data_IF_985966412562
#
_entry.id   IF_985966412562
#
_cell.length_a   1.000
_cell.length_b   1.000
_cell.length_c   1.000
_cell.angle_alpha   90.00
_cell.angle_beta   90.00
_cell.angle_gamma   90.00
#
_symmetry.space_group_name_H-M   'P 1'
#
loop_
_entity.id
_entity.type
_entity.pdbx_description
1 polymer ?
#
# COMPACT_ATOMS: atom_id res chain seq x y z
N UNK A 1 8.44 -31.93 14.28
CA UNK A 1 8.14 -31.50 15.13
C UNK A 1 7.73 -29.78 15.22
N UNK A 2 9.10 -29.00 15.11
CA UNK A 2 9.58 -27.66 14.56
C UNK A 2 9.09 -27.47 13.21
N UNK A 3 9.48 -28.50 12.30
CA UNK A 3 8.97 -27.68 10.47
C UNK A 3 7.35 -28.13 10.81
N UNK A 4 6.81 -29.09 11.38
CA UNK A 4 5.30 -28.89 11.19
C UNK A 4 4.79 -27.72 11.44
N UNK A 5 5.12 -27.38 12.66
CA UNK A 5 4.59 -25.90 13.46
C UNK A 5 4.72 -24.59 12.34
N UNK A 6 6.03 -24.30 11.89
CA UNK A 6 6.46 -23.41 11.20
C UNK A 6 5.54 -24.23 10.02
N UNK A 7 5.24 -24.40 9.55
CA UNK A 7 4.69 -24.55 7.58
C UNK A 7 3.49 -23.65 8.52
N UNK A 8 2.71 -24.64 9.55
CA UNK A 8 0.99 -24.57 9.57
C UNK A 8 1.22 -23.22 10.16
N UNK A 9 1.88 -22.43 10.35
CA UNK A 9 2.03 -20.68 11.31
C UNK A 9 2.03 -20.46 9.87
N UNK A 10 3.02 -20.68 8.76
CA UNK A 10 3.33 -19.73 7.60
C UNK A 10 1.95 -20.24 6.25
N UNK A 11 1.56 -21.31 6.59
CA UNK A 11 -0.17 -21.29 6.15
C UNK A 11 -1.53 -20.05 6.47
N UNK A 12 -1.25 -20.28 7.60
CA UNK A 12 -2.32 -19.75 8.55
C UNK A 12 -1.76 -17.99 7.95
N UNK A 13 -0.89 -17.26 7.94
CA UNK A 13 -0.32 -16.07 7.66
C UNK A 13 -0.77 -15.69 5.86
N UNK A 14 -1.03 -16.98 5.20
CA UNK A 14 -0.75 -16.87 4.16
C UNK A 14 -1.87 -16.59 3.79
N UNK A 15 -3.33 -17.44 4.14
CA UNK A 15 -4.53 -17.17 4.28
C UNK A 15 -5.11 -15.72 4.57
N UNK A 16 -4.36 -15.22 5.75
CA UNK A 16 -4.75 -14.28 6.19
C UNK A 16 -4.52 -12.58 5.45
N UNK A 17 -2.84 -12.75 4.38
CA UNK A 17 -3.12 -11.73 3.74
C UNK A 17 -3.45 -12.27 2.52
N UNK A 18 -3.83 -12.88 2.14
CA UNK A 18 -5.24 -13.08 0.69
C UNK A 18 -6.29 -12.50 0.93
N UNK A 19 -6.73 -13.03 2.04
CA UNK A 19 -8.10 -12.34 2.84
C UNK A 19 -8.29 -10.31 2.75
N UNK A 20 -7.49 -10.05 3.06
CA UNK A 20 -7.66 -8.70 3.66
C UNK A 20 -6.52 -8.17 2.49
N UNK A 21 -5.83 -8.27 1.62
CA UNK A 21 -4.95 -8.03 0.89
C UNK A 21 -6.15 -7.19 -0.03
N UNK A 22 -7.23 -7.01 -0.85
CA UNK A 22 -7.69 -7.08 -1.43
C UNK A 22 -8.32 -5.44 -0.88
N UNK A 23 -8.99 -5.86 0.41
CA UNK A 23 -9.95 -4.88 1.14
C UNK A 23 -8.30 -3.81 1.51
N UNK A 24 -7.39 -4.35 1.67
CA UNK A 24 -6.32 -3.06 1.80
C UNK A 24 -6.07 -2.20 1.01
N UNK A 25 -5.82 -2.73 -0.12
CA UNK A 25 -5.66 -1.98 -1.61
C UNK A 25 -7.05 -1.54 -2.02
N UNK A 26 -8.61 -1.47 -1.55
CA UNK A 26 -9.51 -0.60 -1.35
C UNK A 26 -9.21 0.55 -1.07
N UNK A 27 -8.89 0.27 0.25
CA UNK A 27 -9.00 1.22 1.46
C UNK A 27 -7.93 2.46 1.02
N UNK A 28 -6.96 1.63 0.70
CA UNK A 28 -5.03 2.50 0.79
C UNK A 28 -5.26 3.01 -0.91
N UNK A 29 -6.21 2.67 -1.89
CA UNK A 29 -5.68 3.06 -3.33
C UNK A 29 -6.75 3.37 -4.01
N UNK A 30 -7.97 3.52 -3.82
CA UNK A 30 -9.35 4.07 -4.02
C UNK A 30 -10.03 2.99 -5.02
N UNK A 31 -8.83 1.49 -5.50
CA UNK A 31 -9.46 0.95 -6.45
C UNK A 31 -11.10 0.33 -5.97
N UNK A 32 -11.39 -0.03 -7.12
CA UNK A 32 -12.93 -1.09 -7.37
C UNK A 32 -12.21 -2.39 -6.80
N UNK A 33 -13.26 -2.55 -5.69
CA UNK A 33 -12.74 -4.20 -4.96
C UNK A 33 -12.60 -5.45 -6.38
N UNK A 34 -13.51 -5.20 -7.09
CA UNK A 34 -13.32 -6.11 -8.45
C UNK A 34 -12.09 -5.77 -9.43
N UNK A 35 -11.35 -4.43 -9.70
CA UNK A 35 -10.06 -4.79 -10.35
C UNK A 35 -8.81 -5.59 -9.54
N UNK A 36 -8.90 -5.27 -8.16
CA UNK A 36 -7.70 -4.87 -7.16
C UNK A 36 -7.71 -6.71 -7.14
N UNK A 37 -9.33 -7.28 -7.12
CA UNK A 37 -9.01 -8.88 -7.33
C UNK A 37 -8.33 -9.51 -8.36
N UNK A 38 -9.52 -8.52 -9.81
CA UNK A 38 -8.60 -9.49 -11.34
C UNK A 38 -7.06 -8.90 -11.00
N UNK A 39 -6.69 -8.08 -11.00
CA UNK A 39 -5.12 -7.80 -11.02
C UNK A 39 -4.28 -8.57 -9.82
N UNK A 40 -5.36 -9.02 -8.67
CA UNK A 40 -4.42 -9.99 -8.42
C UNK A 40 -4.37 -11.38 -8.47
N UNK A 41 -5.48 -11.32 -8.78
CA UNK A 41 -5.68 -12.59 -9.92
C UNK A 41 -5.13 -13.49 -10.79
N UNK A 42 -5.01 -12.32 -12.13
CA UNK A 42 -3.91 -12.20 -13.22
C UNK A 42 -2.81 -12.60 -13.17
N UNK A 43 -1.76 -12.00 -12.03
CA UNK A 43 -0.63 -11.86 -11.43
C UNK A 43 -0.54 -13.36 -10.91
N UNK A 44 -0.94 -13.28 -9.73
CA UNK A 44 -0.81 -14.82 -8.51
C UNK A 44 -1.09 -16.00 -9.82
N UNK A 45 -1.94 -16.07 -10.30
CA UNK A 45 -2.69 -17.37 -10.84
C UNK A 45 -1.38 -17.99 -11.65
N UNK A 46 -0.61 -16.87 -12.43
CA UNK A 46 0.42 -17.92 -13.36
C UNK A 46 1.80 -18.47 -12.82
N UNK A 47 1.90 -17.21 -11.58
CA UNK A 47 3.35 -17.45 -10.90
C UNK A 47 2.92 -19.06 -9.99
N UNK A 48 1.76 -19.10 -9.48
CA UNK A 48 1.47 -20.32 -8.68
C UNK A 48 1.22 -21.70 -9.45
N UNK A 49 0.92 -21.62 -10.78
CA UNK A 49 0.80 -22.49 -12.00
C UNK A 49 1.92 -23.03 -11.98
N UNK A 50 2.75 -22.27 -12.62
CA UNK A 50 4.49 -22.54 -13.07
C UNK A 50 5.27 -22.92 -11.50
N UNK A 51 4.79 -22.60 -10.24
CA UNK A 51 5.92 -23.00 -8.78
C UNK A 51 4.96 -24.80 -8.95
N UNK A 52 3.73 -25.14 -8.87
CA UNK A 52 3.15 -26.21 -8.77
C UNK A 52 3.76 -27.47 -9.85
N UNK A 53 4.08 -27.03 -11.19
CA UNK A 53 4.47 -27.44 -12.27
C UNK A 53 6.01 -27.91 -11.92
N UNK A 54 6.47 -26.62 -12.04
CA UNK A 54 7.88 -27.22 -11.30
C UNK A 54 8.23 -28.19 -10.20
N UNK A 55 7.75 -27.60 -8.69
CA UNK A 55 7.60 -28.64 -8.08
C UNK A 55 7.24 -29.78 -8.37
N UNK A 56 6.33 -30.18 -9.05
CA UNK A 56 5.88 -31.68 -9.20
C UNK A 56 7.23 -31.90 -9.79
N UNK A 57 7.68 -31.76 -10.93
CA UNK A 57 8.39 -31.55 -12.06
C UNK A 57 9.71 -32.29 -11.23
N UNK A 58 10.08 -31.32 -10.47
CA UNK A 58 11.31 -31.26 -9.28
C UNK A 58 11.39 -32.44 -8.18
N UNK A 59 10.66 -33.06 -7.71
CA UNK A 59 9.74 -33.93 -7.21
C UNK A 59 9.81 -35.24 -8.01
N UNK A 60 9.20 -35.25 -9.13
CA UNK A 60 9.50 -36.80 -9.57
C UNK A 60 10.74 -37.00 -10.62
N UNK A 61 11.64 -35.79 -10.60
CA UNK A 61 12.93 -36.05 -11.56
C UNK A 61 13.64 -36.53 -10.78
N UNK A 62 13.86 -36.19 -9.54
CA UNK A 62 15.40 -36.21 -8.53
C UNK A 62 14.78 -37.60 -7.58
N UNK A 63 13.56 -38.48 -7.83
CA UNK A 63 13.28 -39.23 -6.73
C UNK A 63 13.67 -38.63 -4.96
N UNK A 64 13.76 -38.09 -4.55
CA UNK A 64 14.10 -37.37 -3.38
C UNK A 64 13.54 -37.64 -2.07
N UNK A 65 14.64 -38.44 -1.16
CA UNK A 65 14.10 -38.84 -0.07
C UNK A 65 13.27 -38.06 0.95
N UNK A 66 13.03 -38.31 1.73
CA UNK A 66 12.07 -37.55 2.75
C UNK A 66 12.92 -36.54 3.52
N UNK A 67 14.39 -37.12 3.96
CA UNK A 67 15.30 -36.32 4.49
C UNK A 67 15.63 -35.10 3.77
N UNK A 68 16.28 -35.66 2.10
CA UNK A 68 16.47 -34.69 1.48
C UNK A 68 15.66 -33.34 1.08
N UNK A 69 14.42 -33.71 0.93
CA UNK A 69 13.19 -32.98 0.56
C UNK A 69 12.71 -31.96 1.77
N UNK A 70 13.08 -32.43 3.46
CA UNK A 70 12.87 -31.91 4.43
C UNK A 70 14.03 -30.72 4.57
N UNK A 71 15.79 -31.01 4.31
CA UNK A 71 16.92 -30.06 4.16
C UNK A 71 16.68 -28.93 2.51
N UNK A 72 16.05 -29.28 1.83
CA UNK A 72 15.48 -28.29 0.33
C UNK A 72 14.34 -27.47 0.73
N UNK A 73 13.51 -27.75 1.09
CA UNK A 73 12.36 -27.28 2.14
C UNK A 73 13.31 -26.01 3.20
N UNK A 74 13.97 -26.15 4.32
CA UNK A 74 14.41 -25.12 5.19
C UNK A 74 14.81 -24.54 4.37
N UNK A 75 16.02 -24.68 3.68
CA UNK A 75 16.98 -23.98 2.77
C UNK A 75 15.78 -22.62 1.86
N UNK A 76 15.03 -23.31 1.04
CA UNK A 76 14.14 -22.54 0.49
C UNK A 76 13.31 -21.76 1.33
N UNK A 77 12.86 -21.74 2.77
CA UNK A 77 12.28 -21.20 3.16
C UNK A 77 12.80 -20.18 4.27
N UNK A 78 14.09 -20.57 4.21
CA UNK A 78 15.52 -19.42 4.71
C UNK A 78 15.70 -18.51 3.48
N UNK A 79 15.76 -18.91 2.49
CA UNK A 79 16.00 -17.99 0.95
C UNK A 79 14.75 -16.51 1.20
N UNK A 80 13.85 -17.31 1.15
CA UNK A 80 12.23 -16.86 1.03
C UNK A 80 12.21 -15.34 2.55
N UNK A 81 12.89 -15.81 3.59
CA UNK A 81 12.95 -14.95 4.80
C UNK A 81 13.94 -13.57 4.22
N UNK A 82 15.40 -14.16 3.24
CA UNK A 82 16.12 -13.35 3.53
C UNK A 82 15.65 -12.35 2.63
N UNK A 83 14.82 -12.99 1.17
CA UNK A 83 14.44 -12.25 -0.01
C UNK A 83 13.24 -10.98 0.92
N UNK A 84 12.84 -11.06 1.54
CA UNK A 84 11.71 -10.58 2.78
C UNK A 84 12.33 -9.03 2.98
N UNK A 85 13.32 -9.56 4.32
CA UNK A 85 14.48 -8.92 4.62
C UNK A 85 14.89 -7.80 3.73
N UNK A 86 15.73 -8.20 2.48
CA UNK A 86 15.96 -7.65 1.83
C UNK A 86 15.29 -6.30 0.76
N UNK A 87 13.60 -7.13 0.67
CA UNK A 87 13.03 -6.23 0.18
C UNK A 87 12.67 -5.34 1.15
N UNK A 88 12.48 -5.61 2.64
CA UNK A 88 11.99 -4.53 3.37
C UNK A 88 13.13 -3.48 3.27
N UNK A 89 14.54 -3.38 2.55
CA UNK A 89 15.70 -2.13 2.86
C UNK A 89 15.22 -1.68 1.29
N UNK A 90 14.50 -2.55 0.39
CA UNK A 90 14.31 -1.29 -0.57
C UNK A 90 12.95 -1.03 -1.18
N UNK A 91 12.18 -1.11 0.14
CA UNK A 91 10.92 -0.57 0.02
C UNK A 91 11.04 0.88 0.93
N UNK A 92 10.30 2.11 -0.44
CA UNK A 92 10.80 3.26 -0.43
C UNK A 92 10.50 4.34 0.95
N UNK A 93 10.37 5.40 1.37
CA UNK A 93 10.09 5.91 2.16
C UNK A 93 8.40 6.15 2.31
N UNK A 94 8.00 6.25 3.36
CA UNK A 94 6.58 6.28 3.56
C UNK A 94 6.09 7.35 3.31
N UNK A 95 4.86 7.78 2.13
CA UNK A 95 4.40 8.67 2.07
C UNK A 95 3.66 9.46 3.24
N UNK A 96 4.09 11.32 2.66
CA UNK A 96 3.71 11.87 3.46
C UNK A 96 2.41 12.20 3.77
N UNK A 97 1.80 11.90 4.97
CA UNK A 97 0.67 12.21 5.17
C UNK A 97 0.29 13.70 6.35
N UNK A 98 -0.21 15.00 5.75
CA UNK A 98 -0.62 15.63 6.17
C UNK A 98 -1.37 16.06 7.59
N UNK A 99 -0.78 16.21 8.76
CA UNK A 99 -1.63 15.99 10.34
C UNK A 99 -0.99 14.55 10.88
N UNK A 100 -0.70 13.75 10.32
CA UNK A 100 -0.15 12.12 10.88
C UNK A 100 0.96 11.91 10.81
N UNK A 101 1.94 12.77 9.24
CA UNK A 101 3.32 12.23 9.29
C UNK A 101 4.02 13.56 9.20
N UNK A 102 3.55 14.63 8.96
CA UNK A 102 4.06 15.98 8.76
C UNK A 102 2.97 16.73 8.87
N UNK A 103 3.60 17.75 9.38
CA UNK A 103 2.39 19.42 9.57
C UNK A 103 2.19 20.00 8.11
N UNK A 104 1.12 20.14 7.87
CA UNK A 104 0.42 21.35 6.90
C UNK A 104 1.97 22.21 6.25
N UNK A 105 2.55 22.69 7.09
CA UNK A 105 4.06 23.27 6.58
C UNK A 105 4.99 22.11 6.11
N UNK A 106 4.70 21.32 5.90
CA UNK A 106 5.76 20.40 5.76
C UNK A 106 6.66 19.88 7.02
N UNK A 107 6.77 20.05 7.92
CA UNK A 107 7.54 20.17 9.01
C UNK A 107 7.42 18.80 9.73
N UNK A 108 8.32 17.75 9.94
CA UNK A 108 8.38 16.21 10.59
C UNK A 108 7.42 16.73 12.22
N UNK A 109 6.21 16.31 12.09
CA UNK A 109 5.60 16.78 13.41
C UNK A 109 4.50 15.21 13.39
N UNK A 110 4.75 14.22 14.37
CA UNK A 110 3.93 13.03 14.67
C UNK A 110 3.41 13.38 15.81
N UNK A 111 2.10 13.51 15.77
CA UNK A 111 1.24 14.42 16.40
C UNK A 111 -0.11 13.49 16.29
N UNK A 112 -1.16 12.43 16.94
CA UNK A 112 -1.91 11.59 16.52
C UNK A 112 -3.71 12.21 16.92
N UNK A 113 -3.41 13.62 17.71
CA UNK A 113 -4.29 14.05 17.88
C UNK A 113 -5.63 15.05 17.11
N UNK A 114 -6.31 14.81 16.84
CA UNK A 114 -7.23 15.30 15.92
C UNK A 114 -7.50 16.61 15.36
N UNK A 115 -6.71 17.97 16.35
CA UNK A 115 -6.66 18.49 15.79
C UNK A 115 -5.37 19.18 15.02
N UNK A 116 -4.71 17.74 15.18
CA UNK A 116 -3.25 18.18 14.03
C UNK A 116 -3.78 17.69 12.28
N UNK A 117 -4.74 17.58 12.00
CA UNK A 117 -5.74 17.63 10.74
C UNK A 117 -6.70 18.70 10.33
N UNK A 118 -6.51 19.39 11.75
CA UNK A 118 -7.23 20.86 11.16
C UNK A 118 -6.21 22.05 10.86
N UNK A 119 -5.69 22.55 9.91
CA UNK A 119 -5.07 23.83 9.98
C UNK A 119 -5.72 25.12 9.81
N UNK A 120 -5.24 26.09 9.62
CA UNK A 120 -5.86 27.68 9.37
C UNK A 120 -6.38 27.49 8.08
N UNK A 121 -6.29 27.07 7.07
CA UNK A 121 -6.55 26.66 5.81
C UNK A 121 -7.85 25.94 5.93
N UNK A 122 -7.63 25.07 6.55
CA UNK A 122 -9.36 23.76 6.53
C UNK A 122 -9.93 23.97 7.66
N UNK A 123 -10.15 25.16 8.48
CA UNK A 123 -10.41 25.74 9.58
C UNK A 123 -12.28 25.89 9.31
N UNK A 124 -12.30 26.39 8.12
CA UNK A 124 -13.37 27.28 7.92
C UNK A 124 -14.37 26.25 6.97
N UNK A 125 -13.86 25.16 6.83
CA UNK A 125 -14.72 24.10 6.26
C UNK A 125 -14.99 22.84 7.47
N UNK A 126 -16.17 22.94 7.57
CA UNK A 126 -16.87 22.03 8.90
C UNK A 126 -16.22 20.52 8.57
N UNK A 127 -15.02 20.00 7.96
CA UNK A 127 -15.01 18.47 7.84
C UNK A 127 -15.01 17.63 8.56
N UNK A 128 -15.27 16.20 8.03
CA UNK A 128 -15.68 15.17 8.73
C UNK A 128 -14.24 14.56 8.99
N UNK A 129 -13.69 14.49 10.33
CA UNK A 129 -12.39 14.03 10.50
C UNK A 129 -12.15 12.13 10.51
N UNK A 130 -13.25 11.83 10.23
CA UNK A 130 -13.69 10.66 10.24
C UNK A 130 -13.66 9.92 8.69
N UNK A 131 -13.47 10.50 7.54
CA UNK A 131 -13.50 10.45 6.09
C UNK A 131 -11.85 9.79 5.81
N UNK A 132 -12.06 9.11 4.99
CA UNK A 132 -10.45 8.58 4.27
C UNK A 132 -10.74 8.60 3.29
N UNK A 133 -10.14 9.84 2.37
CA UNK A 133 -10.35 9.70 0.85
C UNK A 133 -9.10 9.73 0.53
N UNK A 134 -7.83 9.51 -0.13
CA UNK A 134 -6.74 10.34 0.27
C UNK A 134 -6.22 11.05 -1.27
N UNK A 135 -5.80 12.34 -0.88
CA UNK A 135 -5.25 12.87 -2.03
C UNK A 135 -4.13 13.34 -2.18
N UNK A 136 -3.68 13.78 -3.43
CA UNK A 136 -2.42 14.34 -3.12
C UNK A 136 -2.33 15.74 -3.88
N UNK A 137 -1.47 16.10 -3.23
CA UNK A 137 -1.08 17.35 -3.30
C UNK A 137 0.06 17.81 -4.21
N UNK A 138 0.15 18.83 -5.66
CA UNK A 138 1.25 19.09 -6.34
C UNK A 138 2.77 19.15 -5.23
N UNK A 139 2.72 19.45 -4.18
CA UNK A 139 3.78 19.94 -3.00
C UNK A 139 4.50 18.13 -2.33
N UNK A 140 3.58 17.47 -3.27
CA UNK A 140 4.05 15.70 -2.86
C UNK A 140 3.83 15.19 -1.08
N UNK A 141 2.79 16.22 -0.58
CA UNK A 141 2.05 15.65 0.81
C UNK A 141 0.53 14.95 0.14
N UNK A 142 0.18 13.83 0.79
CA UNK A 142 -1.00 13.71 0.50
C UNK A 142 -2.02 14.39 1.42
N UNK A 143 -3.36 14.25 1.30
CA UNK A 143 -4.30 14.71 2.56
C UNK A 143 -5.30 13.80 2.88
N UNK A 144 -6.07 13.63 4.22
CA UNK A 144 -6.49 12.56 4.54
C UNK A 144 -8.18 12.57 3.52
N UNK A 145 -8.04 13.65 2.62
CA UNK A 145 -9.62 14.08 2.51
C UNK A 145 -9.35 15.35 1.51
N UNK A 146 -10.33 15.28 0.22
CA UNK A 146 -9.83 16.72 -0.52
C UNK A 146 -10.90 18.26 0.32
N UNK A 147 -11.51 17.39 1.65
CA UNK A 147 -12.24 18.81 2.67
C UNK A 147 -10.58 19.19 3.41
N UNK A 148 -9.90 18.52 3.82
CA UNK A 148 -8.83 18.34 4.71
C UNK A 148 -7.52 19.00 3.94
N UNK A 149 -7.50 19.10 2.79
CA UNK A 149 -6.70 19.97 1.67
C UNK A 149 -7.59 21.32 1.66
N UNK A 150 -8.54 21.72 2.06
CA UNK A 150 -9.51 23.03 1.89
C UNK A 150 -9.73 23.33 0.78
N UNK A 151 -10.82 22.09 -0.06
CA UNK A 151 -11.05 22.62 -1.50
C UNK A 151 -12.30 22.25 -1.78
N UNK A 152 -12.97 23.82 -2.27
CA UNK A 152 -14.14 24.09 -2.30
C UNK A 152 -14.91 23.99 -3.70
N UNK A 153 -14.53 23.03 -4.65
CA UNK A 153 -15.39 22.75 -6.23
C UNK A 153 -14.54 21.78 -6.73
N UNK A 154 -15.08 20.95 -7.07
CA UNK A 154 -14.83 19.30 -8.07
C UNK A 154 -15.31 20.02 -9.41
N UNK A 155 -14.51 19.98 -10.51
CA UNK A 155 -14.20 20.00 -12.03
C UNK A 155 -14.41 18.42 -11.95
N UNK A 156 -15.67 17.89 -12.84
CA UNK A 156 -15.58 16.51 -13.49
C UNK A 156 -14.56 15.80 -13.62
N UNK A 157 -14.47 14.69 -13.25
CA UNK A 157 -13.26 13.78 -13.59
C UNK A 157 -12.26 13.48 -12.26
N UNK A 158 -12.94 13.66 -11.24
CA UNK A 158 -12.06 13.80 -10.31
C UNK A 158 -10.87 14.84 -9.42
N UNK A 159 -10.59 16.05 -10.05
CA UNK A 159 -10.20 17.03 -10.03
C UNK A 159 -10.70 17.99 -9.37
N UNK A 160 -10.00 18.08 -8.40
CA UNK A 160 -11.02 19.24 -6.83
C UNK A 160 -9.73 20.26 -7.26
N UNK A 161 -10.48 21.42 -7.01
CA UNK A 161 -10.45 23.13 -7.32
C UNK A 161 -10.27 23.84 -6.40
N UNK A 162 -9.46 24.84 -5.87
CA UNK A 162 -9.82 26.04 -4.74
C UNK A 162 -9.29 25.19 -3.75
N UNK A 163 -8.14 24.76 -3.54
CA UNK A 163 -7.45 23.96 -2.62
C UNK A 163 -6.49 25.02 -1.33
N UNK A 164 -7.17 25.08 -0.44
CA UNK A 164 -6.14 26.47 0.41
C UNK A 164 -5.30 25.98 1.01
N UNK A 165 -5.02 24.55 1.49
CA UNK A 165 -3.93 24.11 2.18
C UNK A 165 -2.87 23.50 0.94
N UNK A 166 -2.96 23.46 -0.01
CA UNK A 166 -1.74 22.78 -1.10
C UNK A 166 -1.28 24.44 -1.55
N UNK A 167 -0.12 24.71 -1.29
CA UNK A 167 0.87 26.02 -1.32
C UNK A 167 1.78 25.54 -2.24
N UNK A 168 1.57 26.15 -3.04
CA UNK A 168 2.59 26.44 -4.28
C UNK A 168 1.95 27.64 -4.94
N UNK A 169 2.95 28.83 -5.28
CA UNK A 169 3.15 29.89 -5.65
C UNK A 169 3.11 30.36 -7.02
N UNK A 170 1.70 30.03 -7.62
CA UNK A 170 1.43 30.99 -8.98
C UNK A 170 -0.25 30.63 -9.07
N UNK A 171 -0.43 31.96 -9.55
CA UNK A 171 -2.17 32.03 -10.65
C UNK A 171 -1.92 30.93 -11.84
N UNK A 172 -2.65 29.53 -11.70
CA UNK A 172 -2.88 28.44 -12.52
C UNK A 172 -3.30 27.27 -11.31
N UNK A 173 -4.09 26.46 -11.51
CA UNK A 173 -4.74 25.51 -11.62
C UNK A 173 -4.19 24.54 -10.37
N UNK A 174 -4.23 24.19 -9.40
CA UNK A 174 -3.79 23.82 -8.11
C UNK A 174 -4.88 22.08 -8.58
N UNK A 175 -3.96 21.28 -9.34
CA UNK A 175 -4.50 19.90 -10.01
C UNK A 175 -3.66 18.94 -8.74
N UNK A 176 -5.09 18.54 -7.93
CA UNK A 176 -5.01 17.20 -7.43
C UNK A 176 -5.55 15.96 -7.84
N UNK A 177 -4.86 15.16 -7.44
CA UNK A 177 -4.53 13.89 -8.18
C UNK A 177 -5.38 13.02 -7.35
N UNK A 178 -6.57 12.08 -7.71
CA UNK A 178 -7.51 11.40 -7.30
C UNK A 178 -7.09 9.70 -6.45
N UNK A 179 -5.58 9.64 -6.56
CA UNK A 179 -5.06 8.73 -6.10
C UNK A 179 -3.45 9.26 -6.11
N UNK A 180 -3.00 8.80 -4.88
CA UNK A 180 -1.36 8.66 -4.95
C UNK A 180 -0.77 7.60 -4.95
N UNK A 181 -0.77 6.72 -6.17
CA UNK A 181 -0.03 5.92 -6.88
C UNK A 181 1.15 6.29 -7.47
N UNK A 182 2.11 6.63 -6.51
CA UNK A 182 3.59 6.46 -7.75
C UNK A 182 3.86 5.08 -6.95
N UNK A 183 4.02 4.16 -8.18
CA UNK A 183 5.08 3.03 -7.84
C UNK A 183 6.04 3.55 -8.84
N UNK A 184 6.86 4.04 -8.12
CA UNK A 184 8.08 3.55 -8.67
C UNK A 184 8.60 2.34 -8.65
N UNK A 185 8.49 1.49 -9.48
CA UNK A 185 8.85 0.34 -9.90
C UNK A 185 9.79 0.95 -10.43
N UNK A 186 11.14 1.04 -9.01
CA UNK A 186 12.55 0.84 -9.37
C UNK A 186 13.31 -0.38 -10.27
N UNK A 187 13.05 -0.14 -11.82
CA UNK A 187 13.92 -0.64 -12.24
C UNK A 187 14.94 0.33 -13.17
#
# INVERSE_FOLDING_TARGET
MLFICITVLQFSAFNGMISFMPKYLEQQFGKSASDAIFLIGVYNLPIICVGYFFGGLFMKKLKINIYQAANIAFWVSLLDYLLYFAAYWTVCDTSQVAGLTVSYEGIQQVSYAENTLLAGCNRDCDCPLKIWDPVCGNNGITYVSPCLAGCKASRGMGKMQCCTCVRYSSVGESELGASCVSFSLGV
#
